data_IF_775143737310
#
_entry.id   IF_775143737310
#
_cell.length_a   1.000
_cell.length_b   1.000
_cell.length_c   1.000
_cell.angle_alpha   90.00
_cell.angle_beta   90.00
_cell.angle_gamma   90.00
#
_symmetry.space_group_name_H-M   'P 1'
#
loop_
_entity.id
_entity.type
_entity.pdbx_description
1 polymer ?
#
# COMPACT_ATOMS: atom_id res chain seq x y z
N UNK A 1 -14.76 58.84 -13.03
CA UNK A 1 -14.66 57.74 -12.65
C UNK A 1 -13.47 56.95 -12.20
N UNK A 2 -11.92 58.06 -12.54
CA UNK A 2 -10.87 57.40 -12.24
C UNK A 2 -10.85 57.98 -10.69
N UNK A 3 -11.45 59.21 -10.37
CA UNK A 3 -11.55 59.41 -8.88
C UNK A 3 -11.90 58.51 -7.46
N UNK A 4 -12.25 57.38 -7.80
CA UNK A 4 -13.31 56.57 -7.22
C UNK A 4 -12.29 55.32 -7.31
N UNK A 5 -11.89 55.22 -8.49
CA UNK A 5 -10.78 53.61 -8.80
C UNK A 5 -9.71 54.37 -7.60
N UNK A 6 -8.90 55.40 -7.88
CA UNK A 6 -8.11 56.04 -6.90
C UNK A 6 -8.38 56.00 -5.39
N UNK A 7 -9.52 56.22 -4.82
CA UNK A 7 -9.97 56.32 -3.78
C UNK A 7 -9.88 54.70 -3.10
N UNK A 8 -10.91 53.70 -3.93
CA UNK A 8 -10.66 52.11 -3.45
C UNK A 8 -9.11 51.37 -3.65
N UNK A 9 -8.39 52.04 -4.58
CA UNK A 9 -6.53 51.51 -5.10
C UNK A 9 -5.34 52.10 -3.05
N UNK A 10 -6.28 53.23 -2.83
CA UNK A 10 -5.84 53.76 -1.87
C UNK A 10 -6.02 53.40 -0.20
N UNK A 11 -7.76 52.61 -0.32
CA UNK A 11 -8.21 51.92 0.56
C UNK A 11 -7.57 50.85 0.91
N UNK A 12 -7.78 49.76 -0.46
CA UNK A 12 -6.81 48.83 -0.66
C UNK A 12 -5.14 48.53 -0.03
N UNK A 13 -4.56 49.41 -0.35
CA UNK A 13 -3.06 49.46 0.22
C UNK A 13 -2.96 50.14 2.08
N UNK A 14 -4.09 50.55 2.17
CA UNK A 14 -4.12 50.96 3.56
C UNK A 14 -4.52 50.07 4.47
N UNK A 15 -5.30 49.30 3.95
CA UNK A 15 -5.78 47.87 4.65
C UNK A 15 -4.67 46.80 4.55
N UNK A 16 -4.09 46.34 3.55
CA UNK A 16 -2.90 45.62 3.36
C UNK A 16 -2.22 46.01 4.35
N UNK A 17 -1.06 47.46 4.70
CA UNK A 17 -0.16 48.08 5.43
C UNK A 17 -0.59 47.59 7.04
N UNK A 18 -1.95 47.77 7.15
CA UNK A 18 -2.34 47.52 8.66
C UNK A 18 -2.11 46.27 8.85
N UNK A 19 -2.95 44.97 8.14
CA UNK A 19 -2.50 43.82 8.00
C UNK A 19 -1.29 43.07 8.19
N UNK A 20 -0.32 43.65 7.57
CA UNK A 20 0.81 43.61 7.83
C UNK A 20 1.50 43.36 9.13
N UNK A 21 1.27 44.84 9.35
CA UNK A 21 1.42 45.61 11.05
C UNK A 21 0.97 44.81 12.36
N UNK A 22 -0.24 44.32 11.98
CA UNK A 22 -0.72 43.28 12.95
C UNK A 22 -0.09 42.22 13.28
N UNK A 23 0.53 41.18 11.86
CA UNK A 23 1.00 39.77 11.84
C UNK A 23 2.37 40.00 12.63
N UNK A 24 2.89 41.45 12.47
CA UNK A 24 4.32 41.25 12.48
C UNK A 24 4.29 41.59 14.13
N UNK A 25 3.09 41.59 14.89
CA UNK A 25 3.45 42.14 16.25
C UNK A 25 2.96 41.17 16.98
N UNK A 26 2.84 39.49 16.61
CA UNK A 26 3.09 38.49 17.65
C UNK A 26 3.95 37.72 17.25
N UNK A 27 4.84 37.65 17.32
CA UNK A 27 5.78 36.47 17.75
C UNK A 27 6.86 37.06 18.92
N UNK A 28 6.97 37.13 20.16
CA UNK A 28 7.38 36.32 21.28
C UNK A 28 6.80 36.40 22.68
N UNK A 29 6.32 35.20 22.84
CA UNK A 29 5.78 34.73 24.03
C UNK A 29 6.69 33.55 24.15
N UNK A 30 7.92 33.40 25.11
CA UNK A 30 8.76 32.51 25.84
C UNK A 30 7.81 31.64 26.09
N UNK A 31 8.53 30.50 25.97
CA UNK A 31 7.84 29.33 26.23
C UNK A 31 9.19 28.91 28.00
N UNK A 32 8.32 28.45 29.29
CA UNK A 32 8.92 28.04 30.47
C UNK A 32 10.01 27.05 30.71
N UNK A 33 10.96 27.48 31.15
CA UNK A 33 11.94 26.40 31.12
C UNK A 33 11.13 24.78 31.25
N UNK A 34 11.72 23.67 30.38
CA UNK A 34 11.14 22.62 31.03
C UNK A 34 12.15 21.31 32.38
N UNK A 35 11.23 21.18 32.88
CA UNK A 35 12.20 20.37 34.19
C UNK A 35 13.23 19.25 33.52
N UNK A 36 13.67 19.23 34.31
CA UNK A 36 15.22 17.69 33.72
C UNK A 36 13.77 16.89 33.90
N UNK A 37 14.32 15.53 33.06
CA UNK A 37 13.83 14.33 32.91
C UNK A 37 14.14 13.45 33.72
N UNK A 38 13.72 13.38 34.91
CA UNK A 38 14.38 11.52 35.70
C UNK A 38 14.04 10.75 35.35
N UNK A 39 15.35 10.33 34.65
CA UNK A 39 15.52 8.35 34.32
C UNK A 39 15.32 7.76 35.60
N UNK A 40 14.44 6.82 35.79
CA UNK A 40 14.14 6.14 35.89
C UNK A 40 15.67 5.23 36.53
N UNK A 41 16.56 5.38 37.70
CA UNK A 41 18.09 4.39 38.28
C UNK A 41 17.19 3.71 38.80
N UNK A 42 17.60 2.59 37.89
CA UNK A 42 17.37 0.66 38.11
C UNK A 42 18.98 0.67 39.09
N UNK A 43 18.22 1.21 40.57
CA UNK A 43 18.98 0.42 41.94
C UNK A 43 18.41 -0.60 42.10
N UNK A 44 19.13 -1.46 41.47
CA UNK A 44 19.51 -3.15 42.24
C UNK A 44 20.86 -3.21 43.09
N UNK A 45 20.83 -3.52 43.73
CA UNK A 45 22.49 -3.83 44.76
C UNK A 45 22.84 -5.40 43.77
N UNK A 46 24.35 -5.01 44.08
CA UNK A 46 25.00 -6.27 42.89
C UNK A 46 24.63 -7.61 44.56
N UNK A 47 23.90 -8.40 44.00
CA UNK A 47 23.74 -10.00 44.60
C UNK A 47 25.24 -10.69 44.28
N UNK A 48 26.41 -10.71 45.39
CA UNK A 48 27.35 -11.45 45.64
C UNK A 48 26.92 -13.19 45.49
N UNK A 49 27.50 -13.51 44.76
CA UNK A 49 27.14 -15.39 44.50
C UNK A 49 27.73 -16.08 45.91
N UNK A 50 26.14 -15.82 46.82
CA UNK A 50 26.43 -17.09 48.18
C UNK A 50 26.45 -18.23 47.47
N UNK A 51 27.40 -19.14 48.45
CA UNK A 51 27.87 -20.72 48.14
C UNK A 51 27.08 -21.09 49.59
N UNK A 52 25.59 -21.45 48.67
CA UNK A 52 24.92 -22.17 50.31
C UNK A 52 24.75 -23.63 50.16
N UNK A 53 25.88 -24.65 50.99
CA UNK A 53 25.56 -26.20 51.24
C UNK A 53 23.89 -26.22 51.66
N UNK A 54 23.27 -27.18 50.55
CA UNK A 54 22.59 -27.94 51.63
C UNK A 54 22.53 -29.23 50.42
N UNK A 55 23.17 -30.02 50.88
CA UNK A 55 23.52 -31.66 50.64
C UNK A 55 22.23 -32.21 50.36
N UNK A 56 21.59 -33.12 49.43
CA UNK A 56 21.17 -34.30 49.58
C UNK A 56 21.06 -35.05 48.28
N UNK A 57 21.31 -35.89 48.22
CA UNK A 57 22.71 -37.49 47.86
C UNK A 57 21.65 -37.82 46.53
N UNK A 58 22.90 -37.87 44.90
CA UNK A 58 22.16 -37.95 43.81
C UNK A 58 22.37 -39.45 43.71
N UNK A 59 21.56 -40.23 42.81
CA UNK A 59 21.83 -41.68 43.06
C UNK A 59 22.79 -41.87 42.26
N UNK A 60 23.63 -43.07 42.97
CA UNK A 60 24.71 -43.67 41.62
C UNK A 60 23.73 -44.61 41.04
N UNK A 61 23.90 -43.97 40.05
CA UNK A 61 24.28 -45.07 38.04
C UNK A 61 25.71 -45.71 38.34
N UNK A 62 25.62 -46.85 37.76
CA UNK A 62 26.69 -47.44 38.09
C UNK A 62 27.67 -47.31 36.86
N UNK A 63 29.11 -47.26 37.25
CA UNK A 63 30.10 -46.91 36.15
C UNK A 63 30.08 -48.54 35.86
N UNK A 64 30.17 -49.11 34.32
CA UNK A 64 30.72 -50.59 34.30
C UNK A 64 32.11 -50.33 33.46
N UNK A 65 33.14 -51.01 33.84
CA UNK A 65 34.54 -51.14 33.71
C UNK A 65 34.61 -51.77 32.06
N UNK A 66 35.63 -51.93 31.55
CA UNK A 66 35.75 -52.19 29.96
C UNK A 66 35.78 -53.79 30.03
N UNK A 67 35.84 -54.89 31.19
CA UNK A 67 36.01 -56.14 31.02
C UNK A 67 35.01 -56.74 31.07
N UNK A 68 33.62 -56.89 30.18
CA UNK A 68 33.28 -58.10 30.46
C UNK A 68 31.76 -57.95 29.03
N UNK A 69 32.52 -58.45 27.90
CA UNK A 69 31.79 -59.02 26.73
C UNK A 69 32.30 -60.43 26.24
N UNK A 70 31.99 -61.33 26.46
CA UNK A 70 32.11 -62.40 25.62
C UNK A 70 31.67 -62.29 24.13
N UNK A 71 32.66 -62.70 23.29
CA UNK A 71 32.27 -63.32 21.95
C UNK A 71 30.99 -64.27 21.35
N UNK A 72 29.99 -63.67 20.90
CA UNK A 72 29.24 -64.63 20.36
C UNK A 72 29.49 -65.43 19.20
N UNK A 73 29.65 -66.34 18.75
CA UNK A 73 30.13 -67.69 17.85
C UNK A 73 29.45 -66.70 16.13
N UNK A 74 30.37 -66.94 15.23
CA UNK A 74 29.83 -66.82 13.94
C UNK A 74 29.06 -68.18 13.39
N UNK A 75 27.37 -67.60 13.04
CA UNK A 75 26.88 -67.96 12.13
C UNK A 75 26.91 -67.85 10.91
N UNK A 76 27.12 -67.97 10.03
CA UNK A 76 27.16 -67.60 8.65
C UNK A 76 25.66 -66.88 8.10
N UNK A 77 25.71 -65.85 7.61
CA UNK A 77 24.35 -65.44 6.88
C UNK A 77 24.79 -64.96 5.99
N UNK A 78 24.88 -65.66 4.35
CA UNK A 78 24.94 -65.16 3.48
C UNK A 78 24.42 -63.60 2.89
N UNK A 79 25.43 -63.03 2.20
CA UNK A 79 24.82 -61.47 2.20
C UNK A 79 23.74 -61.34 0.92
N UNK A 80 22.59 -60.95 0.49
CA UNK A 80 21.62 -60.87 0.25
C UNK A 80 22.20 -59.33 -0.59
N UNK A 81 22.16 -59.71 -2.07
CA UNK A 81 22.50 -58.38 -2.89
C UNK A 81 22.08 -56.58 -2.19
N UNK A 82 23.05 -56.08 -1.98
CA UNK A 82 22.69 -54.69 -2.08
C UNK A 82 22.43 -53.92 -3.08
N UNK A 83 21.19 -53.50 -2.61
CA UNK A 83 21.03 -52.69 -3.95
C UNK A 83 21.73 -51.14 -4.02
N UNK A 84 21.98 -50.67 -4.88
CA UNK A 84 23.15 -49.79 -4.84
C UNK A 84 22.13 -48.13 -4.45
N UNK A 85 22.82 -47.61 -3.40
CA UNK A 85 22.55 -46.12 -2.77
C UNK A 85 22.11 -45.58 -3.74
N UNK A 86 20.60 -44.73 -3.51
CA UNK A 86 20.11 -43.84 -4.17
C UNK A 86 21.12 -42.45 -3.88
N UNK A 87 21.61 -41.65 -5.25
CA UNK A 87 22.06 -40.49 -5.25
C UNK A 87 20.89 -39.49 -4.24
N UNK A 88 21.86 -38.41 -3.59
CA UNK A 88 21.06 -37.28 -3.00
C UNK A 88 20.38 -36.38 -4.14
N UNK A 89 18.77 -36.58 -4.08
CA UNK A 89 17.96 -35.87 -5.10
C UNK A 89 18.42 -34.51 -5.10
N UNK A 90 19.03 -33.61 -5.31
CA UNK A 90 18.81 -32.10 -5.79
C UNK A 90 17.35 -31.56 -5.54
N UNK A 91 17.59 -30.37 -4.13
CA UNK A 91 16.04 -30.49 -4.27
C UNK A 91 15.50 -29.56 -5.55
N UNK A 92 14.09 -29.96 -5.92
CA UNK A 92 13.69 -29.93 -7.18
C UNK A 92 13.54 -28.10 -7.14
N UNK A 93 14.15 -27.70 -8.18
CA UNK A 93 14.06 -26.52 -8.56
C UNK A 93 12.33 -25.98 -8.93
N UNK A 94 11.98 -25.11 -7.62
CA UNK A 94 10.63 -24.91 -7.55
C UNK A 94 9.41 -24.40 -8.70
N UNK A 95 8.63 -25.45 -9.00
CA UNK A 95 7.98 -25.61 -9.85
C UNK A 95 7.22 -23.93 -10.64
N UNK A 96 7.97 -23.49 -11.27
CA UNK A 96 7.32 -22.12 -12.19
C UNK A 96 5.53 -22.08 -11.96
N UNK A 97 5.28 -21.19 -11.39
CA UNK A 97 3.77 -21.16 -11.68
C UNK A 97 3.35 -20.27 -12.77
N UNK A 98 2.74 -20.62 -13.87
CA UNK A 98 2.44 -19.97 -14.75
C UNK A 98 0.81 -19.80 -14.21
N UNK A 99 0.49 -18.34 -13.87
CA UNK A 99 -0.50 -17.39 -13.24
C UNK A 99 -1.39 -17.43 -14.74
N UNK A 100 -2.82 -17.74 -14.39
CA UNK A 100 -4.35 -17.68 -15.52
C UNK A 100 -4.46 -16.48 -15.76
N UNK A 101 -4.37 -16.08 -17.06
CA UNK A 101 -4.42 -15.47 -18.37
C UNK A 101 -5.68 -13.99 -17.13
N UNK A 102 -5.66 -12.82 -17.53
CA UNK A 102 -5.65 -11.39 -16.53
C UNK A 102 -7.83 -11.62 -16.74
N UNK A 103 -7.84 -11.78 -18.14
CA UNK A 103 -9.12 -11.83 -18.56
C UNK A 103 -10.51 -12.38 -17.52
N UNK A 104 -10.03 -13.54 -16.77
CA UNK A 104 -10.67 -14.75 -16.50
C UNK A 104 -10.67 -14.08 -14.70
N UNK A 105 -9.89 -13.27 -14.49
CA UNK A 105 -9.40 -12.58 -13.02
C UNK A 105 -10.42 -11.62 -13.15
N UNK A 106 -10.83 -10.65 -13.76
CA UNK A 106 -11.57 -9.46 -13.73
C UNK A 106 -12.97 -9.60 -13.09
N UNK A 107 -13.48 -10.84 -13.69
CA UNK A 107 -14.90 -11.20 -13.66
C UNK A 107 -15.61 -11.76 -12.03
N UNK A 108 -13.96 -12.47 -11.32
CA UNK A 108 -14.11 -13.23 -10.07
C UNK A 108 -14.03 -11.95 -9.13
N UNK A 109 -13.35 -11.11 -9.73
CA UNK A 109 -13.14 -9.78 -8.80
C UNK A 109 -14.50 -8.56 -8.52
N UNK A 110 -15.09 -8.30 -10.00
CA UNK A 110 -16.41 -8.05 -10.00
C UNK A 110 -17.47 -8.44 -8.94
N UNK A 111 -17.13 -9.81 -8.79
CA UNK A 111 -18.15 -10.31 -7.71
C UNK A 111 -17.76 -10.77 -6.45
N UNK A 112 -16.39 -10.12 -6.03
CA UNK A 112 -16.33 -9.68 -4.48
C UNK A 112 -16.31 -7.97 -4.53
N UNK A 113 -16.09 -7.32 -5.00
CA UNK A 113 -15.83 -5.96 -4.93
C UNK A 113 -17.95 -5.28 -4.81
N UNK A 114 -19.08 -6.38 -5.67
CA UNK A 114 -20.49 -6.23 -5.49
C UNK A 114 -20.71 -6.92 -3.29
N UNK A 115 -19.75 -7.68 -3.29
CA UNK A 115 -19.94 -8.23 -1.60
C UNK A 115 -19.87 -7.45 -0.83
N UNK A 116 -18.48 -6.54 -0.96
CA UNK A 116 -18.55 -5.63 -0.25
C UNK A 116 -19.05 -4.35 0.41
N UNK A 117 -20.16 -3.64 -0.82
CA UNK A 117 -20.24 -2.12 -1.01
C UNK A 117 -21.45 -2.05 -1.22
N UNK A 118 -22.36 -3.32 -0.50
CA UNK A 118 -23.72 -2.97 -0.69
C UNK A 118 -24.44 -1.83 0.18
N UNK A 119 -24.18 -1.74 1.30
CA UNK A 119 -24.55 -0.18 2.35
C UNK A 119 -25.14 0.75 1.85
N UNK A 120 -24.06 1.36 1.43
CA UNK A 120 -24.10 3.00 1.14
C UNK A 120 -24.33 3.19 0.02
N UNK A 121 -24.54 2.60 -1.23
CA UNK A 121 -25.40 2.49 -2.69
C UNK A 121 -27.05 2.59 -2.33
N UNK A 122 -27.16 1.39 -1.51
CA UNK A 122 -28.48 1.05 -1.25
C UNK A 122 -29.06 2.14 -0.36
N UNK A 123 -28.55 2.56 0.52
CA UNK A 123 -28.71 3.64 1.65
C UNK A 123 -28.80 5.08 0.88
N UNK A 124 -28.30 5.67 0.17
CA UNK A 124 -28.63 6.67 -1.11
C UNK A 124 -29.50 6.50 -1.53
N UNK A 125 -29.75 5.33 -2.53
CA UNK A 125 -30.73 5.25 -2.93
C UNK A 125 -32.29 5.13 -2.53
N UNK A 126 -32.02 4.61 -1.18
CA UNK A 126 -33.20 4.62 -0.28
C UNK A 126 -33.90 6.02 -0.18
N UNK A 127 -33.06 7.19 0.51
CA UNK A 127 -32.73 8.18 0.55
C UNK A 127 -33.63 9.33 -0.63
N UNK A 128 -32.71 8.98 -1.62
CA UNK A 128 -33.05 9.66 -2.92
C UNK A 128 -34.44 9.53 -3.90
N UNK A 129 -34.83 8.25 -3.28
CA UNK A 129 -36.71 7.71 -3.88
C UNK A 129 -37.51 8.41 -2.89
N UNK A 130 -37.09 9.04 -1.61
CA UNK A 130 -38.44 9.17 -0.88
C UNK A 130 -39.33 10.49 -1.79
N UNK A 131 -40.52 10.58 -1.84
CA UNK A 131 -41.69 11.22 -2.64
C UNK A 131 -41.42 13.02 -2.74
N UNK A 132 -40.79 12.71 -1.49
CA UNK A 132 -40.51 14.59 -0.95
C UNK A 132 -38.82 14.72 -0.55
N UNK A 133 -38.01 14.65 -1.13
CA UNK A 133 -36.24 16.02 -0.89
C UNK A 133 -36.50 16.94 0.03
N UNK A 134 -36.95 17.20 0.83
CA UNK A 134 -36.56 18.37 1.62
C UNK A 134 -34.88 18.54 2.17
N UNK A 135 -35.03 19.75 2.88
CA UNK A 135 -33.42 19.88 3.69
C UNK A 135 -32.75 19.17 4.38
N UNK A 136 -33.31 18.14 5.31
CA UNK A 136 -33.37 17.06 6.43
C UNK A 136 -32.89 16.16 5.50
N UNK A 137 -33.74 15.61 4.39
CA UNK A 137 -33.27 14.52 3.49
C UNK A 137 -31.72 14.68 2.29
N UNK A 138 -31.64 15.83 2.28
CA UNK A 138 -30.16 16.22 1.60
C UNK A 138 -29.08 16.49 2.73
N UNK A 139 -29.33 16.61 3.80
CA UNK A 139 -28.37 16.13 4.83
C UNK A 139 -28.15 14.95 5.23
N UNK A 140 -29.13 14.05 5.13
CA UNK A 140 -29.16 12.50 5.53
C UNK A 140 -28.04 12.05 4.20
N UNK A 141 -28.26 12.56 3.07
CA UNK A 141 -27.43 11.67 2.05
C UNK A 141 -26.24 12.51 2.41
N UNK A 142 -25.62 13.78 2.49
CA UNK A 142 -24.12 14.34 3.07
C UNK A 142 -23.50 13.53 4.05
N UNK A 143 -24.52 13.04 4.92
CA UNK A 143 -23.87 12.19 6.33
C UNK A 143 -23.52 11.14 5.67
N UNK A 144 -24.52 10.35 5.18
CA UNK A 144 -23.98 9.34 4.53
C UNK A 144 -23.30 9.17 3.92
N UNK A 145 -22.43 10.19 2.99
CA UNK A 145 -21.48 10.35 2.15
C UNK A 145 -19.99 10.28 2.92
N UNK A 146 -20.33 11.38 4.02
CA UNK A 146 -19.11 11.90 4.88
C UNK A 146 -18.48 10.12 5.53
N UNK A 147 -19.71 9.69 6.30
CA UNK A 147 -19.51 8.01 6.74
C UNK A 147 -19.05 7.04 6.10
N UNK A 148 -18.94 7.65 4.56
CA UNK A 148 -18.31 6.64 3.72
C UNK A 148 -17.00 6.94 3.08
N UNK A 149 -16.21 8.14 4.31
CA UNK A 149 -15.18 8.36 3.77
C UNK A 149 -15.10 9.07 2.23
N UNK A 150 -16.63 9.57 1.69
CA UNK A 150 -16.60 10.56 0.41
C UNK A 150 -15.07 11.63 0.94
N UNK A 151 -15.63 12.32 1.66
CA UNK A 151 -14.32 13.68 1.84
C UNK A 151 -15.50 14.97 1.51
N UNK A 152 -15.39 15.95 2.33
CA UNK A 152 -16.15 16.89 2.70
C UNK A 152 -16.89 17.55 1.04
N UNK A 153 -15.17 18.35 0.38
CA UNK A 153 -15.58 18.80 -0.97
C UNK A 153 -16.33 18.02 -1.91
N UNK A 154 -16.06 16.80 -2.17
CA UNK A 154 -16.53 16.16 -3.06
C UNK A 154 -17.99 15.41 -2.45
N UNK A 155 -18.19 15.38 -1.39
CA UNK A 155 -19.60 15.19 -1.22
C UNK A 155 -20.42 16.50 -1.14
N UNK A 156 -19.64 17.70 -0.57
CA UNK A 156 -20.73 18.90 -1.18
C UNK A 156 -21.04 19.26 -3.06
N UNK A 157 -19.94 18.84 -3.54
CA UNK A 157 -20.07 18.73 -5.29
C UNK A 157 -21.15 18.14 -5.57
N UNK A 158 -20.74 16.99 -5.52
CA UNK A 158 -21.95 15.79 -5.25
C UNK A 158 -23.43 15.57 -4.70
N UNK A 159 -23.60 16.57 -3.84
CA UNK A 159 -24.85 16.68 -3.49
C UNK A 159 -25.43 17.73 -4.03
N UNK A 160 -24.95 18.82 -4.55
CA UNK A 160 -25.21 19.86 -5.10
C UNK A 160 -25.42 19.75 -6.50
N UNK A 161 -24.92 18.60 -7.05
CA UNK A 161 -25.26 18.39 -8.96
C UNK A 161 -26.23 17.29 -8.81
N UNK A 162 -26.02 16.33 -7.56
CA UNK A 162 -27.95 15.82 -7.33
C UNK A 162 -28.67 16.82 -7.45
N UNK A 163 -28.75 17.74 -6.51
CA UNK A 163 -29.96 18.72 -6.54
C UNK A 163 -30.35 18.82 -7.60
N UNK A 164 -29.08 19.52 -8.18
CA UNK A 164 -29.87 20.41 -9.56
C UNK A 164 -30.32 19.34 -10.49
N UNK A 165 -30.09 18.20 -10.61
CA UNK A 165 -30.34 17.09 -11.78
C UNK A 165 -31.52 16.55 -11.32
N UNK A 166 -31.47 16.26 -9.88
CA UNK A 166 -33.09 15.90 -9.78
C UNK A 166 -34.51 17.04 -9.76
N UNK A 167 -34.09 18.37 -9.52
CA UNK A 167 -35.02 19.88 -10.11
C UNK A 167 -35.08 19.14 -11.53
N UNK A 168 -34.62 18.91 -12.07
CA UNK A 168 -34.41 19.42 -13.76
C UNK A 168 -35.52 18.09 -14.55
N UNK A 169 -35.29 17.13 -13.86
CA UNK A 169 -35.82 16.00 -14.31
C UNK A 169 -37.20 15.39 -14.26
N UNK A 170 -37.71 16.47 -12.77
CA UNK A 170 -39.11 16.43 -12.01
C UNK A 170 -39.61 15.55 -11.97
N UNK A 171 -39.80 14.04 -12.88
CA UNK A 171 -40.46 12.87 -12.46
C UNK A 171 -39.04 11.82 -12.13
N UNK A 172 -39.11 10.83 -11.27
CA UNK A 172 -37.89 10.17 -10.54
C UNK A 172 -38.90 9.00 -10.71
N UNK A 173 -37.91 7.84 -11.38
CA UNK A 173 -37.78 6.55 -11.39
C UNK A 173 -36.97 5.68 -10.70
N UNK A 174 -36.77 4.94 -9.63
CA UNK A 174 -35.64 4.39 -8.95
C UNK A 174 -34.67 3.72 -9.81
N UNK A 175 -35.01 3.56 -11.29
CA UNK A 175 -34.05 3.28 -12.42
C UNK A 175 -33.16 4.54 -12.77
N UNK A 176 -34.49 5.68 -12.75
CA UNK A 176 -33.61 7.15 -13.07
C UNK A 176 -32.80 7.48 -12.08
N UNK A 177 -32.92 7.24 -11.08
CA UNK A 177 -32.42 7.82 -10.22
C UNK A 177 -30.89 7.17 -9.85
N UNK A 178 -30.91 5.93 -10.09
CA UNK A 178 -29.78 5.22 -10.00
C UNK A 178 -28.87 5.43 -10.92
N UNK A 179 -29.43 6.11 -12.13
CA UNK A 179 -28.38 5.81 -13.28
C UNK A 179 -27.50 7.05 -12.95
N UNK A 180 -28.77 8.32 -12.66
CA UNK A 180 -28.25 9.63 -12.36
C UNK A 180 -27.11 9.42 -10.74
N UNK A 181 -27.03 9.05 -10.11
CA UNK A 181 -26.10 8.61 -9.11
C UNK A 181 -24.81 8.10 -9.32
N UNK A 182 -25.11 6.89 -10.21
CA UNK A 182 -23.96 6.30 -10.93
C UNK A 182 -23.44 7.14 -11.71
N UNK A 183 -23.80 7.86 -12.54
CA UNK A 183 -23.19 8.91 -13.86
C UNK A 183 -21.99 10.14 -12.76
N UNK A 184 -22.76 10.19 -11.64
CA UNK A 184 -22.38 11.64 -11.12
C UNK A 184 -21.20 10.89 -10.00
N UNK A 185 -21.18 9.74 -9.81
CA UNK A 185 -19.64 9.16 -8.72
C UNK A 185 -18.91 8.62 -9.71
N UNK A 186 -19.31 8.62 -11.16
CA UNK A 186 -18.08 8.32 -12.51
C UNK A 186 -17.49 9.62 -12.44
N UNK A 187 -18.62 10.55 -12.57
CA UNK A 187 -17.48 11.66 -12.81
C UNK A 187 -16.84 12.59 -11.77
N UNK A 188 -17.14 12.14 -10.37
CA UNK A 188 -16.66 12.91 -9.84
C UNK A 188 -14.84 11.35 -9.23
N UNK A 189 -15.18 10.22 -10.01
CA UNK A 189 -13.83 9.41 -10.00
C UNK A 189 -12.61 9.87 -11.16
N UNK A 190 -13.29 10.33 -12.09
CA UNK A 190 -12.74 10.80 -13.43
C UNK A 190 -12.91 9.78 -14.36
N UNK A 191 -13.65 9.98 -15.50
CA UNK A 191 -13.69 8.87 -16.50
C UNK A 191 -12.65 8.56 -17.23
N UNK A 192 -12.12 9.43 -18.25
CA UNK A 192 -11.30 10.18 -18.85
C UNK A 192 -9.86 10.07 -18.48
N UNK A 193 -9.43 9.45 -16.89
CA UNK A 193 -7.79 10.03 -16.72
C UNK A 193 -7.42 8.33 -16.79
N UNK A 194 -6.33 8.50 -17.61
CA UNK A 194 -4.90 7.59 -17.47
C UNK A 194 -4.68 6.64 -16.60
N UNK A 195 -5.01 5.35 -16.66
CA UNK A 195 -4.96 4.29 -15.41
C UNK A 195 -4.62 3.42 -15.40
N UNK A 196 -3.24 3.21 -16.43
CA UNK A 196 -2.46 2.16 -16.87
C UNK A 196 -1.00 2.47 -16.39
N UNK A 197 -1.10 1.05 -15.48
CA UNK A 197 0.49 1.03 -14.78
C UNK A 197 1.32 1.05 -15.64
N UNK A 198 2.69 2.54 -15.60
CA UNK A 198 3.22 2.84 -16.93
C UNK A 198 4.32 1.65 -16.18
N UNK A 199 4.89 0.84 -17.24
CA UNK A 199 5.75 0.00 -17.32
C UNK A 199 6.90 0.04 -18.57
N UNK A 200 6.27 1.02 -19.05
CA UNK A 200 7.68 0.60 -20.40
C UNK A 200 8.02 2.22 -20.28
N UNK A 201 9.39 2.35 -20.36
CA UNK A 201 10.14 3.64 -20.03
C UNK A 201 10.27 4.96 -20.95
N UNK A 202 9.81 4.32 -22.79
CA UNK A 202 9.87 5.10 -24.03
C UNK A 202 11.34 5.50 -24.04
N UNK A 203 12.61 4.23 -23.44
CA UNK A 203 13.62 4.37 -23.96
C UNK A 203 14.18 3.38 -24.27
N UNK A 204 15.72 3.06 -24.67
CA UNK A 204 16.06 1.40 -24.54
C UNK A 204 16.32 0.84 -22.93
N UNK A 205 15.50 0.99 -21.98
CA UNK A 205 15.76 0.54 -20.66
C UNK A 205 14.66 -0.36 -20.38
N UNK A 206 14.44 -1.05 -19.31
CA UNK A 206 13.35 -1.55 -18.64
C UNK A 206 12.72 -0.57 -18.07
N UNK A 207 11.27 -0.41 -18.08
CA UNK A 207 10.32 0.37 -17.37
C UNK A 207 10.54 0.22 -15.61
N UNK A 208 10.66 1.11 -14.77
CA UNK A 208 11.14 0.88 -13.53
C UNK A 208 9.65 1.96 -12.76
N UNK A 209 9.24 0.62 -11.90
CA UNK A 209 8.31 1.04 -11.06
C UNK A 209 9.11 0.86 -9.01
N UNK A 210 8.43 1.65 -9.02
CA UNK A 210 8.71 2.23 -7.39
C UNK A 210 7.66 2.12 -6.52
N UNK A 211 7.60 1.14 -5.72
CA UNK A 211 6.83 0.51 -4.47
C UNK A 211 5.82 1.46 -3.31
N UNK A 212 5.38 2.53 -3.26
CA UNK A 212 5.84 3.27 -1.86
C UNK A 212 4.46 3.27 -1.07
N UNK A 213 4.47 3.76 0.40
CA UNK A 213 3.84 3.51 1.07
C UNK A 213 3.76 3.59 2.65
N UNK A 214 2.80 3.25 3.90
CA UNK A 214 3.19 2.88 4.61
C UNK A 214 2.94 1.63 5.29
N UNK A 215 3.82 1.08 6.26
CA UNK A 215 3.80 -0.38 6.89
C UNK A 215 2.63 -1.05 6.83
N UNK A 216 2.71 -2.32 6.64
CA UNK A 216 0.73 -2.59 7.15
C UNK A 216 -0.51 -2.20 5.60
N UNK A 217 -0.02 -1.38 5.01
CA UNK A 217 -0.76 -1.55 3.43
C UNK A 217 -0.81 -2.28 2.26
N UNK A 218 0.61 -3.33 2.66
CA UNK A 218 0.22 -4.64 1.76
C UNK A 218 1.50 -3.99 0.58
N UNK A 219 2.39 -3.12 0.56
CA UNK A 219 3.31 -3.22 -0.37
C UNK A 219 4.16 -4.18 -0.83
N UNK A 220 4.82 -4.82 -0.18
CA UNK A 220 5.73 -6.36 -0.82
C UNK A 220 4.60 -7.08 -1.16
N UNK A 221 3.06 -7.37 -0.60
CA UNK A 221 2.57 -8.18 -1.20
C UNK A 221 1.87 -7.80 -2.97
N UNK A 222 1.70 -6.37 -2.54
CA UNK A 222 1.26 -6.03 -4.05
C UNK A 222 2.52 -5.77 -5.25
N UNK A 223 3.66 -5.81 -4.82
CA UNK A 223 4.82 -5.72 -5.39
C UNK A 223 4.77 -7.30 -6.11
N UNK A 224 4.63 -7.98 -5.35
CA UNK A 224 4.77 -9.46 -5.76
C UNK A 224 3.93 -9.64 -6.45
N UNK A 225 2.15 -9.40 -6.48
CA UNK A 225 1.10 -9.95 -7.17
C UNK A 225 0.91 -9.23 -8.68
N UNK A 226 1.77 -7.93 -8.38
CA UNK A 226 2.15 -7.08 -9.85
C UNK A 226 2.88 -7.91 -10.53
N UNK A 227 4.28 -8.32 -10.45
CA UNK A 227 5.01 -9.12 -10.88
C UNK A 227 4.57 -10.48 -11.71
N UNK A 228 3.29 -10.79 -10.10
CA UNK A 228 3.03 -12.41 -11.14
C UNK A 228 1.57 -11.81 -12.40
N UNK A 229 1.19 -10.65 -11.95
CA UNK A 229 0.23 -9.97 -13.31
C UNK A 229 1.13 -9.94 -14.39
N UNK A 230 2.10 -9.03 -14.80
CA UNK A 230 3.41 -8.98 -15.40
C UNK A 230 3.60 -9.89 -16.44
N UNK A 231 3.85 -10.97 -15.22
CA UNK A 231 4.45 -12.56 -15.81
C UNK A 231 3.87 -13.15 -16.39
N UNK A 232 2.54 -12.88 -16.00
CA UNK A 232 1.27 -13.70 -16.67
C UNK A 232 0.74 -13.11 -17.97
N UNK A 233 1.03 -11.84 -18.19
CA UNK A 233 1.59 -10.62 -19.37
C UNK A 233 2.37 -11.08 -20.23
N UNK A 234 3.15 -12.41 -20.30
CA UNK A 234 4.22 -12.45 -20.66
C UNK A 234 5.49 -11.11 -20.53
N UNK A 235 5.72 -10.48 -19.41
CA UNK A 235 6.42 -9.92 -19.63
C UNK A 235 7.96 -10.29 -18.34
N UNK A 236 8.91 -9.86 -18.61
CA UNK A 236 10.09 -10.10 -17.85
C UNK A 236 10.17 -9.25 -16.49
N UNK A 237 10.39 -9.96 -15.57
CA UNK A 237 10.33 -8.94 -14.38
C UNK A 237 11.85 -8.60 -13.72
N UNK A 238 12.36 -7.72 -12.67
CA UNK A 238 13.36 -7.85 -11.95
C UNK A 238 12.74 -7.11 -10.46
N UNK A 239 12.94 -7.61 -9.36
CA UNK A 239 12.50 -7.45 -7.98
C UNK A 239 13.64 -6.62 -7.47
N UNK A 240 13.94 -5.73 -6.80
CA UNK A 240 14.56 -4.73 -6.01
C UNK A 240 13.95 -4.89 -4.43
N UNK A 241 14.74 -6.03 -3.30
CA UNK A 241 13.85 -5.68 -2.11
C UNK A 241 14.57 -4.35 -1.50
N UNK A 242 14.36 -3.27 -1.95
CA UNK A 242 14.92 -2.13 -1.19
C UNK A 242 14.61 -1.88 0.26
N UNK A 243 12.93 -2.41 1.09
CA UNK A 243 13.17 -2.61 2.33
C UNK A 243 13.96 -3.57 2.99
N UNK A 244 15.09 -2.94 3.51
CA UNK A 244 16.37 -2.97 4.03
C UNK A 244 15.95 -3.49 5.23
N UNK A 245 14.74 -2.25 6.07
CA UNK A 245 15.16 -2.83 7.67
C UNK A 245 14.00 -3.72 8.17
N UNK A 246 13.58 -4.21 6.92
CA UNK A 246 12.88 -5.77 7.07
C UNK A 246 13.17 -6.75 6.83
N UNK A 247 14.16 -7.77 7.07
CA UNK A 247 14.90 -8.87 6.71
C UNK A 247 13.70 -9.90 6.08
N UNK A 248 12.58 -10.01 6.69
CA UNK A 248 11.40 -10.86 6.38
C UNK A 248 10.69 -10.13 4.98
N UNK A 249 10.70 -9.04 4.84
CA UNK A 249 9.99 -8.43 3.75
C UNK A 249 10.81 -8.71 2.56
N UNK A 250 12.20 -8.37 2.19
CA UNK A 250 13.31 -9.53 1.37
C UNK A 250 13.18 -10.45 1.38
N UNK A 251 13.00 -11.44 2.63
CA UNK A 251 12.66 -13.05 2.27
C UNK A 251 11.05 -12.93 1.52
N UNK A 252 10.14 -12.60 1.95
CA UNK A 252 9.09 -12.39 1.68
C UNK A 252 9.02 -12.05 -0.13
N UNK A 253 9.56 -10.74 -0.46
CA UNK A 253 9.73 -10.77 -1.73
C UNK A 253 10.01 -11.82 -2.91
N UNK A 254 11.33 -12.40 -2.54
CA UNK A 254 11.90 -13.25 -3.54
C UNK A 254 11.00 -14.08 -2.87
N UNK A 255 10.21 -15.15 -2.28
CA UNK A 255 9.27 -15.95 -2.44
C UNK A 255 8.10 -15.74 -3.47
N UNK A 256 7.77 -14.42 -3.80
CA UNK A 256 7.10 -13.61 -4.87
C UNK A 256 7.76 -14.28 -6.24
N UNK A 257 9.13 -13.65 -6.36
CA UNK A 257 9.61 -13.57 -7.47
C UNK A 257 9.93 -15.22 -7.70
N UNK A 258 10.47 -16.40 -6.61
CA UNK A 258 11.04 -17.58 -7.30
C UNK A 258 9.80 -18.58 -7.58
N UNK A 259 8.16 -17.76 -7.18
CA UNK A 259 6.90 -18.61 -7.24
C UNK A 259 6.22 -18.06 -9.41
N UNK A 260 7.31 -16.88 -9.59
CA UNK A 260 6.92 -16.42 -11.16
C UNK A 260 8.47 -16.82 -12.63
N UNK A 261 9.29 -16.93 -11.37
CA UNK A 261 9.87 -16.91 -11.96
C UNK A 261 11.31 -15.59 -12.03
N UNK A 262 10.71 -14.95 -11.32
CA UNK A 262 11.18 -12.86 -11.65
C UNK A 262 12.62 -13.15 -10.81
N UNK A 263 13.51 -12.65 -11.20
CA UNK A 263 14.64 -12.71 -10.61
C UNK A 263 14.40 -11.22 -9.47
N UNK A 264 15.03 -11.64 -8.11
CA UNK A 264 15.21 -11.16 -7.11
C UNK A 264 16.76 -10.40 -6.24
N UNK A 265 16.96 -9.04 -6.81
CA UNK A 265 17.84 -8.10 -5.60
C UNK A 265 18.07 -7.80 -4.79
N UNK A 266 18.79 -8.30 -3.74
CA UNK A 266 18.60 -8.08 -2.46
C UNK A 266 20.02 -7.73 -2.08
N UNK A 267 19.98 -6.77 -1.14
CA UNK A 267 21.08 -7.04 -0.53
C UNK A 267 21.30 -7.51 1.11
N UNK A 268 22.81 -6.78 2.18
CA UNK A 268 22.48 -6.84 3.88
C UNK A 268 21.45 -6.51 3.83
N UNK A 269 20.94 -6.71 5.23
CA UNK A 269 19.85 -6.31 6.42
C UNK A 269 20.65 -5.36 7.03
N UNK A 270 19.37 -4.39 7.14
CA UNK A 270 20.50 -2.62 7.41
C UNK A 270 21.01 -2.18 6.11
N UNK A 271 21.35 -2.61 4.92
CA UNK A 271 21.86 -2.40 3.91
C UNK A 271 21.14 -0.89 3.46
N UNK A 272 21.61 -0.30 2.64
CA UNK A 272 21.45 1.23 1.79
C UNK A 272 20.41 0.79 0.90
N UNK A 273 19.49 1.14 1.01
CA UNK A 273 17.90 0.76 -0.14
C UNK A 273 18.26 1.34 -1.07
N UNK A 274 18.98 2.34 -1.74
CA UNK A 274 19.64 3.28 -3.09
C UNK A 274 20.42 2.38 -3.58
N UNK A 275 21.37 1.72 -2.76
CA UNK A 275 22.36 0.89 -3.73
C UNK A 275 21.81 -0.41 -3.89
N UNK A 276 20.53 -1.28 -3.87
CA UNK A 276 20.02 -2.14 -4.02
C UNK A 276 19.07 -1.68 -5.22
N UNK A 277 18.49 -0.84 -5.25
CA UNK A 277 17.30 -0.12 -6.10
C UNK A 277 18.46 -0.04 -7.20
N UNK A 278 19.82 0.93 -7.22
CA UNK A 278 20.62 0.57 -8.39
C UNK A 278 20.74 -0.37 -8.77
N UNK A 279 21.53 -1.17 -8.11
CA UNK A 279 21.70 -2.84 -8.30
C UNK A 279 20.55 -3.61 -8.92
N UNK A 280 19.14 -2.90 -8.76
CA UNK A 280 18.00 -3.95 -9.26
C UNK A 280 17.68 -3.55 -10.72
N UNK A 281 17.77 -2.59 -10.89
CA UNK A 281 17.89 -1.28 -12.17
C UNK A 281 19.19 -2.20 -13.33
N UNK A 282 20.19 -1.76 -12.78
CA UNK A 282 21.71 -2.07 -13.65
C UNK A 282 21.52 -3.63 -14.21
N UNK A 283 21.12 -4.86 -13.03
CA UNK A 283 20.61 -6.49 -13.44
C UNK A 283 19.37 -6.10 -14.64
N UNK A 284 18.32 -5.50 -14.55
CA UNK A 284 17.03 -5.76 -15.35
C UNK A 284 17.67 -4.95 -16.69
N UNK A 285 18.46 -3.99 -17.15
CA UNK A 285 19.29 -3.89 -18.24
C UNK A 285 20.02 -4.27 -18.51
N UNK A 286 21.13 -5.25 -17.37
CA UNK A 286 21.84 -6.38 -18.22
C UNK A 286 21.15 -7.88 -18.63
N UNK A 287 19.73 -7.95 -18.02
CA UNK A 287 19.50 -9.53 -18.35
C UNK A 287 18.16 -8.65 -19.48
N UNK A 288 18.27 -7.58 -20.26
CA UNK A 288 16.65 -7.34 -21.02
C UNK A 288 15.84 -7.58 -20.97
N UNK A 289 15.15 -7.11 -19.27
CA UNK A 289 13.99 -7.41 -18.86
C UNK A 289 13.07 -6.09 -18.83
N UNK A 290 11.86 -6.53 -18.67
CA UNK A 290 10.92 -5.57 -19.32
C UNK A 290 10.43 -4.48 -18.37
N UNK A 291 10.46 -5.05 -16.91
CA UNK A 291 10.25 -4.22 -16.05
C UNK A 291 11.08 -4.66 -14.96
N UNK A 292 10.83 -3.49 -14.27
CA UNK A 292 12.08 -3.88 -12.59
C UNK A 292 10.97 -2.94 -11.92
N UNK A 293 10.28 -3.60 -10.44
CA UNK A 293 9.79 -2.68 -9.80
C UNK A 293 10.87 -3.21 -8.31
N UNK A 294 10.57 -1.99 -7.19
CA UNK A 294 11.59 -1.81 -6.44
C UNK A 294 10.34 -1.84 -5.18
N UNK A 295 10.32 -2.25 -4.38
CA UNK A 295 9.89 -2.48 -3.03
C UNK A 295 11.02 -1.88 -2.06
N UNK A 296 9.71 -0.12 -1.30
CA UNK A 296 10.58 0.43 -0.46
C UNK A 296 9.87 -0.22 1.05
N UNK A 297 11.07 0.55 2.25
CA UNK A 297 10.13 0.62 2.90
C UNK A 297 9.23 1.45 3.69
N UNK A 298 8.78 1.17 4.82
CA UNK A 298 7.46 2.28 5.01
C UNK A 298 7.06 2.84 6.55
N UNK A 299 8.03 3.00 6.83
CA UNK A 299 8.10 3.40 8.55
C UNK A 299 7.90 5.18 8.58
N UNK A 300 6.65 5.46 8.43
CA UNK A 300 6.36 7.05 8.14
C UNK A 300 6.78 7.56 9.94
N UNK A 301 6.83 6.71 10.93
CA UNK A 301 6.99 7.30 12.08
C UNK A 301 8.16 8.01 12.58
N UNK A 302 9.39 7.80 11.29
CA UNK A 302 10.91 8.37 11.06
C UNK A 302 10.41 9.47 9.68
N UNK A 303 9.49 10.37 10.02
CA UNK A 303 9.23 11.15 8.50
C UNK A 303 10.37 11.70 7.98
N UNK A 304 11.58 11.89 8.60
CA UNK A 304 12.36 12.98 8.27
C UNK A 304 13.65 11.95 7.66
N UNK A 305 13.82 10.66 8.39
CA UNK A 305 14.47 9.79 7.72
C UNK A 305 13.87 8.90 6.41
N UNK A 306 12.81 8.88 6.57
CA UNK A 306 11.98 7.77 5.12
C UNK A 306 12.26 8.63 4.54
N UNK A 307 12.09 9.99 4.17
CA UNK A 307 11.59 10.92 3.36
C UNK A 307 12.97 10.98 2.26
N UNK A 308 14.36 11.29 3.40
CA UNK A 308 15.55 11.40 2.71
C UNK A 308 15.99 10.18 1.72
N UNK A 309 15.41 9.04 2.66
CA UNK A 309 15.34 7.68 1.90
C UNK A 309 15.12 7.40 0.44
N UNK A 310 13.65 7.37 0.47
CA UNK A 310 12.73 7.68 -0.52
C UNK A 310 13.53 8.64 -1.65
N UNK A 311 14.07 9.92 -1.20
CA UNK A 311 14.29 10.50 -2.27
C UNK A 311 15.83 10.45 -2.66
N UNK A 312 15.75 9.51 -1.53
CA UNK A 312 17.47 9.10 -2.37
C UNK A 312 17.49 7.69 -3.31
N UNK A 313 16.54 6.86 -3.16
CA UNK A 313 16.34 6.21 -4.09
C UNK A 313 15.64 6.13 -5.19
N UNK A 314 14.98 7.05 -5.40
CA UNK A 314 14.44 8.25 -6.99
C UNK A 314 15.73 8.31 -7.08
N UNK A 315 16.68 9.36 -6.78
CA UNK A 315 17.75 10.03 -7.53
C UNK A 315 18.84 9.35 -8.04
N UNK A 316 19.04 7.99 -7.48
CA UNK A 316 19.93 6.63 -7.91
C UNK A 316 19.61 6.12 -8.93
N UNK A 317 18.23 5.62 -8.88
CA UNK A 317 17.36 5.17 -9.98
C UNK A 317 17.56 5.97 -11.17
N UNK A 318 17.31 6.98 -10.71
CA UNK A 318 17.01 8.12 -12.39
C UNK A 318 18.50 8.30 -12.79
N UNK A 319 19.39 7.93 -12.53
CA UNK A 319 20.45 8.09 -13.28
C UNK A 319 20.38 7.13 -14.40
N UNK A 320 20.12 5.82 -14.07
CA UNK A 320 19.72 4.70 -15.51
C UNK A 320 18.78 5.35 -16.85
N UNK A 321 17.79 5.83 -15.86
CA UNK A 321 16.54 6.71 -16.96
C UNK A 321 15.30 7.02 -16.46
N UNK A 322 14.41 7.05 -16.74
CA UNK A 322 13.13 7.33 -16.36
C UNK A 322 12.61 6.43 -14.96
N UNK A 323 11.96 7.23 -13.84
CA UNK A 323 11.60 6.43 -12.95
C UNK A 323 10.19 6.67 -13.06
N UNK A 324 9.72 5.93 -14.14
CA UNK A 324 8.23 5.63 -14.91
C UNK A 324 6.93 5.66 -14.40
N UNK A 325 7.22 4.58 -12.74
CA UNK A 325 5.65 5.15 -12.15
C UNK A 325 5.64 4.90 -10.65
N UNK A 326 5.75 5.61 -9.52
CA UNK A 326 5.73 5.90 -7.97
C UNK A 326 4.35 5.11 -7.88
N UNK A 327 4.31 4.23 -7.30
CA UNK A 327 3.18 3.51 -7.14
C UNK A 327 2.64 3.41 -5.35
N UNK A 328 2.20 4.84 -5.23
CA UNK A 328 1.43 4.83 -3.55
C UNK A 328 0.55 3.81 -2.83
N UNK A 329 0.79 2.67 -2.32
CA UNK A 329 0.30 2.07 -1.52
C UNK A 329 -0.74 2.30 -0.32
N UNK A 330 -2.17 2.04 -0.37
CA UNK A 330 -2.74 2.82 0.52
C UNK A 330 -3.97 1.65 1.38
N UNK A 331 -4.24 1.44 2.23
CA UNK A 331 -5.04 0.68 2.90
C UNK A 331 -6.51 0.97 2.95
N UNK A 332 -7.44 0.98 2.31
CA UNK A 332 -8.96 1.40 2.16
C UNK A 332 -9.77 1.39 3.52
N UNK A 333 -8.95 0.39 4.68
CA UNK A 333 -9.81 0.64 6.02
C UNK A 333 -9.22 1.80 6.80
N UNK A 334 -8.24 2.14 6.32
CA UNK A 334 -7.88 3.42 7.27
C UNK A 334 -8.01 4.69 7.16
N UNK A 335 -9.44 5.41 6.04
CA UNK A 335 -9.83 6.74 5.49
C UNK A 335 -9.42 7.50 5.86
N UNK A 336 -9.39 8.90 6.37
CA UNK A 336 -8.71 9.81 6.59
C UNK A 336 -7.48 10.05 6.73
N UNK A 337 -6.99 8.73 7.73
CA UNK A 337 -5.79 8.95 8.26
C UNK A 337 -4.86 8.21 7.02
N UNK A 338 -5.25 7.63 6.15
CA UNK A 338 -4.31 7.09 4.93
C UNK A 338 -4.57 8.00 4.22
N UNK A 339 -5.44 9.65 3.96
CA UNK A 339 -5.13 10.83 3.35
C UNK A 339 -3.89 11.58 3.73
N UNK A 340 -3.58 11.53 5.38
CA UNK A 340 -3.19 12.63 5.67
C UNK A 340 -1.53 12.00 5.87
N UNK A 341 -1.26 10.41 5.45
CA UNK A 341 -0.15 9.95 5.36
C UNK A 341 0.14 10.44 3.62
N UNK A 342 -0.33 10.02 2.60
CA UNK A 342 -0.52 10.24 1.71
C UNK A 342 0.09 11.47 1.19
N UNK A 343 -0.43 12.43 1.80
CA UNK A 343 0.24 14.08 1.67
C UNK A 343 1.33 13.80 2.02
N UNK A 344 1.95 13.20 2.75
CA UNK A 344 3.19 13.11 3.07
C UNK A 344 3.99 12.22 2.34
N UNK A 345 3.90 11.59 1.66
CA UNK A 345 4.89 11.12 0.52
C UNK A 345 4.67 11.91 -0.55
N UNK A 346 3.19 12.40 -0.97
CA UNK A 346 3.46 13.05 -2.23
C UNK A 346 4.30 14.61 -2.13
N UNK A 347 4.48 14.73 -0.84
CA UNK A 347 5.58 16.06 -0.62
C UNK A 347 7.20 16.05 -1.07
N UNK A 348 7.47 14.41 -1.43
CA UNK A 348 8.52 14.37 -1.59
C UNK A 348 8.88 13.25 -2.63
N UNK A 349 7.73 12.28 -2.73
CA UNK A 349 8.11 11.38 -4.39
C UNK A 349 6.56 11.80 -5.04
N UNK A 350 7.10 12.00 -6.45
CA UNK A 350 6.15 12.17 -7.46
C UNK A 350 5.35 11.00 -7.33
N UNK A 351 4.32 11.06 -7.06
CA UNK A 351 3.71 9.59 -7.23
C UNK A 351 2.76 9.99 -8.54
N UNK A 352 2.32 8.75 -9.10
CA UNK A 352 2.11 8.57 -10.32
C UNK A 352 0.50 7.94 -10.11
N UNK A 353 0.85 6.84 -9.23
CA UNK A 353 -0.55 6.33 -9.26
C UNK A 353 -0.72 6.03 -7.58
N UNK A 354 -1.94 5.40 -7.40
CA UNK A 354 -2.47 4.85 -6.51
C UNK A 354 -2.56 3.25 -6.08
N UNK A 355 -2.23 2.56 -5.54
CA UNK A 355 -2.97 0.90 -5.53
C UNK A 355 -3.42 1.13 -3.87
N UNK A 356 -4.90 0.47 -4.06
CA UNK A 356 -5.48 0.58 -2.48
C UNK A 356 -5.67 -0.76 -2.19
N UNK A 357 -5.47 -1.50 -1.23
CA UNK A 357 -5.49 -2.32 -0.81
C UNK A 357 -6.74 -3.09 0.53
N UNK A 358 -7.51 -4.15 0.47
CA UNK A 358 -8.24 -4.44 1.57
C UNK A 358 -9.53 -3.91 1.43
N UNK A 359 -9.93 -3.27 0.05
CA UNK A 359 -11.45 -3.44 -0.41
C UNK A 359 -12.36 -4.13 0.07
N UNK A 360 -12.01 -5.39 -0.05
CA UNK A 360 -13.24 -6.45 0.32
C UNK A 360 -13.41 -6.16 1.50
N UNK A 361 -12.94 -5.72 2.56
CA UNK A 361 -13.03 -5.53 4.13
C UNK A 361 -13.75 -4.73 4.65
N UNK A 362 -13.96 -3.57 3.53
CA UNK A 362 -14.54 -2.30 4.21
C UNK A 362 -15.76 -1.81 3.66
N UNK A 363 -16.44 -1.05 4.19
CA UNK A 363 -17.62 -0.50 3.64
C UNK A 363 -17.64 1.27 3.65
N UNK A 364 -16.12 1.89 3.51
CA UNK A 364 -15.58 2.91 3.50
C UNK A 364 -15.31 3.06 1.52
N UNK A 365 -15.86 3.17 0.90
CA UNK A 365 -15.85 2.87 -0.35
C UNK A 365 -15.20 4.32 -1.02
N UNK A 366 -16.26 5.32 -0.53
CA UNK A 366 -15.62 6.92 -1.04
C UNK A 366 -13.93 7.39 -0.58
N UNK A 367 -13.49 6.28 0.41
CA UNK A 367 -11.91 6.70 -0.33
C UNK A 367 -11.16 6.67 -1.62
N UNK A 368 -11.46 6.34 -2.24
CA UNK A 368 -11.04 6.33 -3.79
C UNK A 368 -11.42 7.88 -3.91
N UNK A 369 -12.43 8.54 -3.87
CA UNK A 369 -12.71 9.82 -4.74
C UNK A 369 -11.39 10.92 -3.37
N UNK A 370 -11.99 10.67 -2.38
CA UNK A 370 -11.15 11.42 -1.34
C UNK A 370 -9.93 11.87 -2.04
N UNK A 371 -8.95 10.27 -1.69
CA UNK A 371 -7.19 10.31 -1.91
C UNK A 371 -7.14 10.92 -3.32
N UNK A 372 -8.23 10.30 -4.60
CA UNK A 372 -7.60 11.28 -5.98
C UNK A 372 -7.56 12.94 -5.70
N UNK A 373 -8.65 13.30 -5.20
CA UNK A 373 -9.08 14.68 -5.48
C UNK A 373 -8.10 15.55 -4.41
N UNK A 374 -7.39 14.72 -3.38
CA UNK A 374 -6.17 15.03 -2.41
C UNK A 374 -4.85 14.84 -3.02
N UNK A 375 -4.76 14.41 -4.06
CA UNK A 375 -3.27 13.74 -4.33
C UNK A 375 -2.95 14.55 -5.87
N UNK A 376 -4.21 14.39 -6.50
CA UNK A 376 -4.63 14.71 -7.72
C UNK A 376 -3.74 13.37 -8.95
N UNK A 377 -4.02 12.42 -8.29
CA UNK A 377 -3.34 11.20 -8.92
C UNK A 377 -4.56 10.19 -9.00
N UNK A 378 -4.58 9.29 -10.04
CA UNK A 378 -5.47 7.91 -10.18
C UNK A 378 -4.81 7.26 -9.37
N UNK A 379 -6.22 6.41 -8.80
CA UNK A 379 -6.00 4.83 -8.65
C UNK A 379 -5.92 4.16 -9.83
N UNK A 380 -5.43 3.21 -9.88
CA UNK A 380 -4.96 2.30 -10.93
C UNK A 380 -4.80 1.05 -10.65
N UNK A 381 -4.52 0.75 -9.28
CA UNK A 381 -4.82 -1.00 -8.77
C UNK A 381 -5.61 -1.10 -7.61
N UNK A 382 -6.35 -2.16 -7.83
CA UNK A 382 -7.38 -2.55 -6.21
C UNK A 382 -6.82 -4.12 -5.75
N UNK A 383 -6.41 -4.16 -4.69
CA UNK A 383 -6.26 -4.97 -3.90
C UNK A 383 -7.64 -5.96 -3.34
N UNK A 384 -8.00 -6.86 -3.56
CA UNK A 384 -9.53 -7.69 -3.63
C UNK A 384 -9.97 -8.45 -2.56
N UNK A 385 -8.63 -8.77 -1.65
CA UNK A 385 -8.08 -10.08 -1.23
C UNK A 385 -6.81 -10.35 -0.69
N UNK A 386 -6.55 -11.56 0.25
CA UNK A 386 -5.30 -12.26 0.34
C UNK A 386 -4.33 -13.49 -0.52
N UNK A 387 -5.81 -13.77 -1.71
CA UNK A 387 -4.76 -14.86 -2.88
C UNK A 387 -4.23 -13.89 -3.49
N UNK A 388 -3.51 -14.52 -4.55
CA UNK A 388 -2.12 -14.04 -5.31
C UNK A 388 -2.93 -13.64 -6.39
N UNK A 389 -3.78 -14.07 -6.96
CA UNK A 389 -4.38 -13.27 -8.04
C UNK A 389 -5.37 -12.27 -7.62
N UNK A 390 -5.56 -11.88 -6.07
CA UNK A 390 -6.31 -10.77 -5.90
C UNK A 390 -5.66 -9.16 -6.10
N UNK A 391 -5.32 -8.64 -7.33
CA UNK A 391 -4.97 -7.79 -7.27
C UNK A 391 -5.47 -7.41 -9.25
N UNK A 392 -5.94 -6.21 -9.26
CA UNK A 392 -6.70 -6.14 -10.56
C UNK A 392 -6.89 -4.47 -10.76
N UNK A 393 -7.00 -3.76 -12.14
CA UNK A 393 -6.48 -2.88 -12.85
C UNK A 393 -8.35 -2.08 -12.07
N UNK A 394 -8.42 -0.81 -12.09
CA UNK A 394 -9.40 0.09 -10.79
C UNK A 394 -9.82 0.07 -12.55
N UNK A 395 -11.80 0.04 -12.24
CA UNK A 395 -12.21 0.31 -13.60
C UNK A 395 -13.51 1.14 -12.46
N UNK A 396 -13.42 2.94 -12.66
CA UNK A 396 -14.47 3.18 -12.37
C UNK A 396 -15.90 2.54 -12.62
N UNK A 397 -16.78 2.13 -13.66
CA UNK A 397 -17.28 1.87 -13.94
C UNK A 397 -17.88 1.01 -13.06
N UNK A 398 -17.17 -0.66 -12.77
CA UNK A 398 -16.88 -1.76 -12.04
C UNK A 398 -17.76 -1.19 -10.77
N UNK A 399 -16.72 -0.13 -10.46
CA UNK A 399 -16.43 -0.08 -8.51
C UNK A 399 -17.37 0.71 -8.60
N UNK A 400 -17.85 2.14 -9.40
CA UNK A 400 -19.84 2.56 -8.90
C UNK A 400 -20.32 1.45 -8.66
N UNK A 401 -20.63 0.49 -9.83
CA UNK A 401 -21.91 -0.52 -9.94
C UNK A 401 -21.71 -1.63 -8.64
N UNK A 402 -20.28 -1.72 -8.29
CA UNK A 402 -20.53 -2.69 -7.19
C UNK A 402 -20.79 -1.46 -5.98
N UNK A 403 -20.46 -0.28 -6.12
CA UNK A 403 -20.74 0.59 -4.85
C UNK A 403 -22.43 0.86 -4.84
N UNK A 404 -23.04 0.66 -5.83
CA UNK A 404 -24.81 0.96 -5.89
C UNK A 404 -25.07 -0.82 -5.86
N UNK A 405 -24.27 -1.66 -5.60
CA UNK A 405 -25.01 -3.15 -6.12
C UNK A 405 -25.86 -3.52 -7.02
N UNK A 406 -25.18 -3.32 -8.20
CA UNK A 406 -24.98 -4.16 -9.42
C UNK A 406 -24.58 -5.37 -9.64
#
# INVERSE_FOLDING_TARGET
MEILILAVVIALVAVGVISGLVVSGRKKKQLPPTAPSSTPTITAPPAEPHVGEEAAPTAEEPRRTIEEVALPEAEAQAPAVEAPAAEPQAPAAPEIEVPEPTAGRLVRLRARLSRSQNSLGKGLLTLLSREHLDEDTWEEIEETLLIADVGVAPTQELVDRLRERVKVLGTRTPEQLRTLLREELIALIGPDTDRAVKTESGVDTPGVVMVVGVNGTGKTTTTGKLARVLVADGRSVVLGAADTFRAAAADQLQTWGDRVGARTVRGPEGGDPASIAYDAVKEGIAEGADVVLIDTAGRLHTKTGLMDELGKVKRVVEKHGPLDEILLVLDATTGQNGLVQARVFAEVVDITGIVLTKLDGTAKGGIVIAVQRELGVPVKLVGLGEGPDDLAPFEPGAFVDALIGD
#
